data_IF_044579979670
#
_entry.id   IF_044579979670
#
_cell.length_a   1.000
_cell.length_b   1.000
_cell.length_c   1.000
_cell.angle_alpha   90.00
_cell.angle_beta   90.00
_cell.angle_gamma   90.00
#
_symmetry.space_group_name_H-M   'P 1'
#
loop_
_entity.id
_entity.type
_entity.pdbx_description
1 polymer ?
#
# COMPACT_ATOMS: atom_id res chain seq x y z
N UNK A 1 4.24 -2.93 7.97
CA UNK A 1 2.74 -2.43 7.62
C UNK A 1 2.09 -2.72 9.38
N UNK A 2 1.57 -1.06 9.64
CA UNK A 2 1.25 -1.76 10.98
C UNK A 2 -0.42 -1.85 10.53
N UNK A 3 -1.42 -1.18 9.71
CA UNK A 3 -2.34 -1.72 9.37
C UNK A 3 -3.02 -1.05 8.14
N UNK A 4 -3.93 -1.49 7.44
CA UNK A 4 -4.77 -0.99 6.53
C UNK A 4 -6.09 -0.13 6.94
N UNK A 5 -6.03 1.28 6.67
CA UNK A 5 -7.06 1.97 7.29
C UNK A 5 -8.03 2.28 6.14
N UNK A 6 -9.07 2.32 6.40
CA UNK A 6 -10.11 2.49 5.36
C UNK A 6 -10.12 3.75 4.43
N UNK A 7 -10.56 3.93 3.64
CA UNK A 7 -10.54 5.36 2.75
C UNK A 7 -11.96 5.57 1.90
N UNK A 8 -12.69 7.21 2.89
CA UNK A 8 -13.76 7.20 1.78
C UNK A 8 -13.75 7.64 0.51
N UNK A 9 -12.29 7.24 -0.18
CA UNK A 9 -12.33 7.69 -1.68
C UNK A 9 -13.11 6.42 -1.97
N UNK A 10 -12.74 5.17 -1.59
CA UNK A 10 -13.31 4.42 -2.30
C UNK A 10 -14.41 4.00 -2.49
N UNK A 11 -15.06 4.88 -1.02
CA UNK A 11 -16.58 4.74 -1.03
C UNK A 11 -17.04 3.16 -0.27
N UNK A 12 -18.28 2.98 -1.43
CA UNK A 12 -18.49 1.50 -1.12
C UNK A 12 -17.85 0.52 -1.01
N UNK A 13 -16.95 0.47 -2.34
CA UNK A 13 -15.88 -0.24 -2.79
C UNK A 13 -14.58 -0.36 -1.73
N UNK A 14 -14.33 0.87 -0.75
CA UNK A 14 -13.38 -0.03 0.12
C UNK A 14 -12.77 -1.01 0.88
N UNK A 15 -14.11 -2.06 1.26
CA UNK A 15 -13.88 -2.96 1.80
C UNK A 15 -12.98 -4.30 0.96
N UNK A 16 -13.43 -4.02 -0.20
CA UNK A 16 -12.85 -4.81 -1.35
C UNK A 16 -11.56 -4.35 -1.98
N UNK A 17 -10.86 -3.08 -1.46
CA UNK A 17 -9.65 -2.59 -2.18
C UNK A 17 -9.30 -3.38 -0.68
N UNK A 18 -9.21 -2.79 0.17
CA UNK A 18 -8.93 -3.66 1.66
C UNK A 18 -8.37 -5.03 1.30
N UNK A 19 -9.58 -5.90 1.02
CA UNK A 19 -9.06 -7.26 1.12
C UNK A 19 -7.88 -7.46 -0.39
N UNK A 20 -8.53 -6.84 -1.69
CA UNK A 20 -7.20 -6.95 -2.39
C UNK A 20 -6.35 -6.70 -2.01
N UNK A 21 -5.84 -5.99 -1.05
CA UNK A 21 -4.17 -5.61 -0.77
C UNK A 21 -3.95 -6.66 -0.12
N UNK A 22 -4.65 -7.11 1.18
CA UNK A 22 -4.34 -8.02 1.76
C UNK A 22 -4.29 -9.21 1.14
N UNK A 23 -4.79 -9.32 0.62
CA UNK A 23 -4.53 -10.95 -0.86
C UNK A 23 -3.18 -10.94 -1.59
N UNK A 24 -3.12 -9.59 -1.65
CA UNK A 24 -1.62 -9.15 -2.39
C UNK A 24 -0.42 -9.29 -1.40
N UNK A 25 -0.45 -9.19 0.02
CA UNK A 25 0.63 -9.99 0.82
C UNK A 25 0.45 -8.37 1.43
N UNK A 26 -0.20 -7.15 1.52
CA UNK A 26 0.25 -6.13 2.13
C UNK A 26 -0.96 -6.37 3.88
N UNK A 27 0.02 -6.47 4.86
CA UNK A 27 -0.81 -7.15 5.55
C UNK A 27 0.09 -6.50 7.41
N UNK A 28 -0.78 -6.59 8.36
CA UNK A 28 0.44 -6.55 9.52
C UNK A 28 1.15 -7.00 9.65
N UNK A 29 2.35 -6.66 10.11
CA UNK A 29 3.19 -7.27 10.06
C UNK A 29 4.14 -7.33 9.26
N UNK A 30 3.98 -6.89 7.76
CA UNK A 30 4.63 -7.14 6.72
C UNK A 30 5.46 -6.07 6.40
N UNK A 31 7.34 -5.76 6.22
CA UNK A 31 8.03 -5.36 5.89
C UNK A 31 7.56 -4.60 4.55
N UNK A 32 8.10 -3.33 4.40
CA UNK A 32 7.42 -2.90 3.08
C UNK A 32 8.69 -1.71 3.02
N UNK A 33 9.04 -1.63 1.24
CA UNK A 33 10.07 -1.17 1.11
C UNK A 33 9.83 0.13 -0.26
N UNK A 34 9.88 1.38 0.10
CA UNK A 34 9.56 2.29 -1.13
C UNK A 34 10.45 2.42 -2.11
N UNK A 35 10.16 2.17 -3.00
CA UNK A 35 11.05 2.12 -4.33
C UNK A 35 11.46 3.13 -5.23
N UNK A 36 10.01 3.78 -5.65
CA UNK A 36 9.88 5.09 -6.48
C UNK A 36 8.50 5.41 -5.98
N UNK A 37 8.66 6.91 -6.33
CA UNK A 37 7.22 7.82 -6.27
C UNK A 37 6.93 8.47 -7.57
N UNK A 38 7.30 7.46 -8.35
CA UNK A 38 7.09 8.24 -9.51
C UNK A 38 7.81 9.72 -10.01
N UNK A 39 7.85 10.04 -11.05
CA UNK A 39 7.84 10.99 -11.77
C UNK A 39 7.73 12.23 -11.50
N UNK A 40 6.13 12.35 -10.92
CA UNK A 40 6.05 13.97 -10.53
C UNK A 40 4.90 13.49 -9.12
N UNK A 41 5.47 13.25 -8.04
CA UNK A 41 5.15 12.24 -7.03
C UNK A 41 3.77 12.43 -6.85
N UNK A 42 3.17 11.64 -7.65
CA UNK A 42 1.61 11.85 -7.97
C UNK A 42 1.45 10.15 -7.93
N UNK A 43 2.47 9.54 -7.71
CA UNK A 43 2.75 8.04 -8.45
C UNK A 43 2.54 7.44 -9.68
N UNK A 44 2.37 6.22 -10.23
CA UNK A 44 2.04 5.17 -8.52
C UNK A 44 3.65 5.46 -8.04
N UNK A 45 3.43 4.16 -6.75
CA UNK A 45 4.68 4.68 -5.65
C UNK A 45 4.75 2.75 -6.31
N UNK A 46 6.30 2.75 -6.63
CA UNK A 46 7.23 1.36 -6.61
C UNK A 46 7.07 0.39 -5.21
N UNK A 47 6.97 -0.33 -4.95
CA UNK A 47 6.70 -0.62 -3.56
C UNK A 47 7.16 -2.11 -3.37
N UNK A 48 8.19 -2.92 -2.48
CA UNK A 48 8.32 -4.17 -2.84
C UNK A 48 8.11 -4.41 -0.95
N UNK A 49 7.19 -5.70 -1.50
CA UNK A 49 7.24 -6.49 0.35
C UNK A 49 8.59 -7.08 0.86
N UNK A 50 8.64 -7.27 2.05
CA UNK A 50 9.25 -8.63 2.80
C UNK A 50 9.62 -9.70 1.86
N UNK A 51 8.60 -10.00 0.94
CA UNK A 51 9.15 -11.80 0.02
C UNK A 51 9.59 -11.37 -0.82
N UNK A 52 9.87 -10.21 -1.72
CA UNK A 52 10.36 -9.30 -2.77
C UNK A 52 10.04 -9.33 -3.58
N UNK A 53 8.59 -9.45 -3.04
CA UNK A 53 7.13 -9.37 -4.35
C UNK A 53 7.66 -7.35 -4.51
N UNK A 54 7.07 -6.92 -6.03
CA UNK A 54 7.17 -5.83 -6.54
C UNK A 54 6.00 -5.42 -6.65
N UNK A 55 5.34 -4.33 -6.07
CA UNK A 55 3.96 -3.87 -7.01
C UNK A 55 4.25 -2.32 -7.21
N UNK A 56 3.48 -1.89 -8.15
CA UNK A 56 3.15 -0.78 -8.38
C UNK A 56 1.53 0.14 -7.82
N UNK A 57 1.44 0.70 -7.01
CA UNK A 57 0.20 1.47 -5.96
C UNK A 57 0.05 2.90 -6.43
N UNK A 58 -1.40 2.65 -6.73
CA UNK A 58 -1.90 3.65 -6.91
C UNK A 58 -1.96 4.92 -5.55
N UNK A 59 -1.44 6.59 -6.14
CA UNK A 59 -1.96 7.03 -4.59
C UNK A 59 -3.04 6.73 -3.45
N UNK A 60 -4.09 6.60 -3.99
CA UNK A 60 -5.44 5.91 -3.01
C UNK A 60 -5.11 4.94 -2.35
N UNK A 61 -4.71 3.94 -3.09
CA UNK A 61 -4.28 2.48 -2.63
C UNK A 61 -3.44 2.74 -1.70
N UNK A 62 -2.31 3.14 -1.84
CA UNK A 62 -0.81 3.61 -0.99
C UNK A 62 -1.08 4.26 0.38
N UNK A 63 -2.01 5.01 0.29
CA UNK A 63 -2.88 6.20 1.14
C UNK A 63 -3.43 5.16 2.33
N UNK A 64 -4.09 3.96 2.26
CA UNK A 64 -4.49 3.00 2.85
C UNK A 64 -3.56 2.31 4.13
N UNK A 65 -2.66 2.36 3.47
CA UNK A 65 -1.07 1.25 3.93
C UNK A 65 -0.57 2.65 5.15
N UNK A 66 -1.05 1.97 6.50
CA UNK A 66 -0.22 2.56 7.11
C UNK A 66 1.15 1.98 8.08
N UNK A 67 1.98 2.49 7.96
CA UNK A 67 3.27 2.27 8.42
C UNK A 67 3.82 2.93 9.45
N UNK A 68 4.94 1.82 10.13
CA UNK A 68 5.81 2.53 11.07
C UNK A 68 7.45 2.56 10.16
N UNK A 69 7.96 4.37 10.32
CA UNK A 69 9.33 3.64 9.26
C UNK A 69 9.97 3.55 10.59
N UNK A 70 11.35 2.52 10.34
CA UNK A 70 12.33 2.17 10.29
C UNK A 70 13.39 2.63 10.09
N UNK A 71 14.39 3.13 11.10
CA UNK A 71 15.73 3.49 10.98
C UNK A 71 16.86 2.74 11.25
#
# INVERSE_FOLDING_TARGET
IVSIAPSAEFGDIDPLVTQRLTDLGFSEGMSITLLSRGLLKRGPYAVRLGNLSQFALRRPEAAKIMCRVEE
#
